data_IF_563409554553
#
_entry.id   IF_563409554553
#
_cell.length_a   1.000
_cell.length_b   1.000
_cell.length_c   1.000
_cell.angle_alpha   90.00
_cell.angle_beta   90.00
_cell.angle_gamma   90.00
#
_symmetry.space_group_name_H-M   'P 1'
#
loop_
_entity.id
_entity.type
_entity.pdbx_description
1 polymer ?
#
# COMPACT_ATOMS: atom_id res chain seq x y z
N UNK A 1 -12.62 17.17 -6.03
CA UNK A 1 -12.61 16.72 -4.44
C UNK A 1 -11.16 15.93 -3.77
N UNK A 2 -12.13 14.59 -4.11
CA UNK A 2 -11.83 13.45 -3.96
C UNK A 2 -10.90 13.39 -4.52
N UNK A 3 -10.51 13.10 -5.98
CA UNK A 3 -9.62 12.88 -6.56
C UNK A 3 -7.91 14.26 -6.00
N UNK A 4 -8.15 14.83 -5.85
CA UNK A 4 -7.16 15.77 -5.29
C UNK A 4 -6.82 15.23 -4.43
N UNK A 5 -7.34 14.85 -3.02
CA UNK A 5 -7.03 14.28 -1.80
C UNK A 5 -6.26 13.05 -2.24
N UNK A 6 -7.05 12.15 -3.08
CA UNK A 6 -5.82 10.54 -3.88
C UNK A 6 -5.14 10.92 -4.46
N UNK A 7 -4.70 12.26 -5.19
CA UNK A 7 -3.73 12.88 -6.11
C UNK A 7 -2.35 12.96 -4.71
N UNK A 8 -2.93 14.11 -4.14
CA UNK A 8 -1.97 14.71 -2.83
C UNK A 8 -1.05 13.30 -1.52
N UNK A 9 -2.23 12.26 -1.15
CA UNK A 9 -1.75 11.19 -0.53
C UNK A 9 -0.62 10.39 -1.47
N UNK A 10 -1.00 10.18 -2.99
CA UNK A 10 -0.31 9.37 -3.52
C UNK A 10 1.04 10.22 -3.64
N UNK A 11 1.32 11.47 -3.48
CA UNK A 11 2.37 12.21 -4.48
C UNK A 11 3.39 11.96 -2.30
N UNK A 12 2.43 12.30 -1.34
CA UNK A 12 2.88 12.22 0.11
C UNK A 12 3.83 11.16 -0.09
N UNK A 13 3.07 9.73 -0.36
CA UNK A 13 3.73 8.43 -0.21
C UNK A 13 4.70 8.46 -1.12
N UNK A 14 4.65 8.90 -2.57
CA UNK A 14 5.73 8.72 -3.24
C UNK A 14 7.35 8.98 -2.93
N UNK A 15 6.80 10.22 -2.32
CA UNK A 15 7.96 11.02 -1.51
C UNK A 15 8.77 10.51 -0.11
N UNK A 16 7.71 9.55 0.90
CA UNK A 16 8.07 8.98 1.90
C UNK A 16 8.66 7.84 1.60
N UNK A 17 8.50 7.22 0.24
CA UNK A 17 8.87 5.90 -0.47
C UNK A 17 10.61 6.54 -0.94
N UNK A 18 10.73 7.75 -1.20
CA UNK A 18 11.82 7.94 -1.58
C UNK A 18 12.94 8.17 -0.59
N UNK A 19 12.27 8.69 0.36
CA UNK A 19 13.57 8.77 1.89
C UNK A 19 13.65 7.39 2.56
N UNK A 20 12.96 6.76 2.15
CA UNK A 20 13.21 5.06 2.54
C UNK A 20 13.94 5.00 1.71
N UNK A 21 13.74 4.61 0.77
CA UNK A 21 14.87 3.49 -0.42
C UNK A 21 16.38 4.84 0.09
N UNK A 22 16.42 5.49 0.54
CA UNK A 22 18.04 6.35 -0.05
C UNK A 22 18.51 6.48 1.75
N UNK A 23 17.86 5.99 2.61
CA UNK A 23 18.30 6.03 4.21
C UNK A 23 17.65 5.01 5.16
N UNK A 24 16.88 4.47 4.81
CA UNK A 24 16.45 3.25 5.77
C UNK A 24 15.78 2.31 4.95
N UNK A 25 16.46 0.61 5.35
CA UNK A 25 15.89 -0.32 4.59
C UNK A 25 15.46 -1.82 5.57
N UNK A 26 14.94 -0.99 6.84
CA UNK A 26 14.71 -2.00 7.67
C UNK A 26 13.24 -2.47 7.35
N UNK A 27 12.65 -3.39 8.38
CA UNK A 27 11.83 -4.54 7.99
C UNK A 27 10.75 -3.72 8.19
N UNK A 28 10.68 -2.67 9.34
CA UNK A 28 9.67 -2.38 10.17
C UNK A 28 9.23 -0.91 8.96
N UNK A 29 10.53 -0.38 8.28
CA UNK A 29 9.93 0.64 7.84
C UNK A 29 9.08 0.06 5.75
N UNK A 30 9.64 -1.00 5.83
CA UNK A 30 8.77 -1.58 4.65
C UNK A 30 7.22 -1.90 5.16
N UNK A 31 7.03 -2.55 6.37
CA UNK A 31 5.82 -2.66 7.14
C UNK A 31 5.01 -0.96 6.85
N UNK A 32 5.89 -0.27 6.90
CA UNK A 32 4.98 0.91 7.64
C UNK A 32 4.58 1.38 5.76
N UNK A 33 5.54 1.03 4.87
CA UNK A 33 5.28 1.50 3.99
C UNK A 33 3.83 0.80 2.97
N UNK A 34 4.26 -0.61 3.18
CA UNK A 34 3.23 -1.59 2.76
C UNK A 34 1.97 -1.16 3.17
N UNK A 35 1.53 -0.71 5.31
CA UNK A 35 0.73 -0.36 5.64
C UNK A 35 -0.51 0.99 4.90
N UNK A 36 0.97 1.89 4.35
CA UNK A 36 0.39 3.28 3.94
C UNK A 36 -0.23 2.89 2.14
N UNK A 37 0.49 2.37 1.88
CA UNK A 37 0.23 1.66 0.10
C UNK A 37 -1.52 0.96 0.29
N UNK A 38 -1.46 0.30 1.14
CA UNK A 38 -2.73 -0.65 1.54
C UNK A 38 -3.89 0.24 1.38
N UNK A 39 -3.49 1.49 2.56
CA UNK A 39 -4.56 2.41 2.64
C UNK A 39 -5.03 3.25 1.52
N UNK A 40 -3.92 3.32 0.94
CA UNK A 40 -3.91 4.51 -0.21
C UNK A 40 -4.91 3.78 -1.91
N UNK A 41 -4.14 2.21 -1.53
CA UNK A 41 -5.40 1.84 -1.91
C UNK A 41 -7.03 1.23 -1.82
N UNK A 42 -7.25 1.05 -1.04
CA UNK A 42 -8.19 1.40 -0.11
C UNK A 42 -9.20 2.51 -0.38
N UNK A 43 -8.76 3.69 -0.35
CA UNK A 43 -9.17 4.91 -0.38
C UNK A 43 -9.39 5.25 -2.04
N UNK A 44 -8.11 5.02 -3.09
CA UNK A 44 -8.67 4.77 -4.34
C UNK A 44 -9.84 4.30 -4.76
N UNK A 45 -9.97 3.08 -4.46
CA UNK A 45 -11.04 2.22 -4.68
C UNK A 45 -12.32 2.64 -4.30
N UNK A 46 -12.37 2.97 -2.99
CA UNK A 46 -13.54 3.37 -2.35
C UNK A 46 -14.21 4.66 -2.88
N UNK A 47 -12.82 5.39 -3.40
CA UNK A 47 -13.64 6.93 -3.94
C UNK A 47 -14.10 6.43 -5.54
N UNK A 48 -13.74 5.98 -6.11
CA UNK A 48 -13.57 5.61 -7.16
C UNK A 48 -15.49 5.58 -8.09
N UNK A 49 -16.37 5.38 -7.59
CA UNK A 49 -17.96 5.32 -7.98
C UNK A 49 -18.12 7.10 -7.58
N UNK A 50 -17.53 7.81 -7.23
CA UNK A 50 -18.09 9.20 -7.53
C UNK A 50 -17.43 9.60 -7.84
N UNK A 51 -16.32 9.00 -8.79
CA UNK A 51 -15.40 10.10 -9.70
C UNK A 51 -16.13 9.88 -10.84
N UNK A 52 -15.96 11.72 -12.05
CA UNK A 52 -16.20 11.41 -13.23
C UNK A 52 -15.33 10.04 -13.85
N UNK A 53 -16.88 9.97 -15.23
CA UNK A 53 -16.44 8.25 -15.66
C UNK A 53 -14.83 8.94 -16.34
N UNK A 54 -14.45 10.00 -16.77
CA UNK A 54 -13.10 10.24 -17.26
C UNK A 54 -11.87 9.86 -16.06
N UNK A 55 -12.04 9.76 -15.04
CA UNK A 55 -11.16 9.70 -14.09
C UNK A 55 -10.95 8.38 -13.42
N UNK A 56 -12.41 7.65 -13.69
CA UNK A 56 -12.45 6.47 -12.99
C UNK A 56 -11.72 5.42 -13.17
N UNK A 57 -10.56 5.47 -14.86
CA UNK A 57 -9.50 4.92 -15.51
C UNK A 57 -8.39 5.13 -14.28
N UNK A 58 -8.23 6.17 -14.03
CA UNK A 58 -7.08 6.56 -13.35
C UNK A 58 -7.10 5.70 -11.89
N UNK A 59 -8.52 6.33 -11.11
CA UNK A 59 -8.40 6.13 -9.85
C UNK A 59 -7.98 4.45 -9.85
N UNK A 60 -8.97 3.65 -10.85
CA UNK A 60 -8.72 2.08 -10.85
C UNK A 60 -7.10 1.63 -10.73
N UNK A 61 -6.01 2.33 -11.93
CA UNK A 61 -4.79 2.34 -12.30
C UNK A 61 -3.95 2.35 -10.81
N UNK A 62 -4.43 3.55 -9.97
CA UNK A 62 -3.69 3.69 -8.45
C UNK A 62 -4.17 3.18 -7.96
N UNK A 63 -5.10 2.28 -7.58
CA UNK A 63 -5.60 1.05 -6.73
C UNK A 63 -4.48 -0.16 -7.17
N UNK A 64 -4.86 -0.24 -8.20
CA UNK A 64 -3.85 -1.66 -8.59
C UNK A 64 -2.24 -1.11 -8.53
N UNK A 65 -1.67 -0.08 -8.53
CA UNK A 65 -0.40 0.38 -8.56
C UNK A 65 -0.07 0.39 -7.07
N UNK A 66 -0.93 0.78 -6.46
CA UNK A 66 -0.33 0.92 -4.55
C UNK A 66 -0.72 -0.46 -4.42
N UNK A 67 -1.77 -1.52 -4.46
CA UNK A 67 -1.91 -2.71 -4.12
C UNK A 67 -0.78 -3.68 -4.45
N UNK A 68 -0.17 -3.60 -5.95
CA UNK A 68 0.92 -4.22 -5.98
C UNK A 68 2.32 -3.59 -5.39
N UNK A 69 2.83 -2.65 -5.10
CA UNK A 69 3.22 -2.03 -4.46
C UNK A 69 3.81 -2.76 -2.87
N UNK A 70 2.14 -2.56 -2.47
CA UNK A 70 2.26 -3.15 -1.15
C UNK A 70 2.81 -5.00 -0.82
N UNK A 71 2.55 -5.35 -2.21
CA UNK A 71 2.64 -7.12 -2.04
C UNK A 71 4.22 -7.00 -2.40
N UNK A 72 5.22 -6.28 -3.62
CA UNK A 72 5.96 -5.94 -3.53
C UNK A 72 7.01 -5.73 -1.97
N UNK A 73 6.63 -5.19 -1.46
CA UNK A 73 6.92 -4.33 -0.03
C UNK A 73 7.07 -5.92 0.68
N UNK A 74 6.00 -6.53 0.76
CA UNK A 74 5.51 -7.38 1.82
C UNK A 74 6.51 -8.84 1.17
N UNK A 75 6.67 -9.16 -0.15
CA UNK A 75 7.60 -9.90 -0.41
C UNK A 75 9.16 -9.44 0.64
N UNK A 76 10.09 -8.31 0.05
CA UNK A 76 10.88 -7.69 0.53
C UNK A 76 10.85 -8.66 2.26
N UNK A 77 9.82 -8.06 3.14
CA UNK A 77 9.61 -8.01 4.44
C UNK A 77 9.98 -9.77 4.74
N UNK A 78 8.95 -10.32 3.65
CA UNK A 78 8.93 -12.12 4.04
C UNK A 78 10.40 -12.74 3.88
N UNK A 79 11.70 -12.28 3.02
CA UNK A 79 12.67 -12.36 3.24
C UNK A 79 13.13 -11.72 4.41
N UNK A 80 13.10 -10.77 4.72
CA UNK A 80 14.47 -10.60 6.30
C UNK A 80 13.74 -11.35 7.41
N UNK A 81 12.33 -11.86 7.51
CA UNK A 81 11.50 -12.09 8.68
C UNK A 81 12.73 -13.57 9.72
N UNK A 82 13.67 -13.91 9.35
CA UNK A 82 14.47 -14.88 9.30
C UNK A 82 15.39 -14.26 10.40
N UNK A 83 15.69 -13.09 10.28
CA UNK A 83 16.85 -12.13 11.36
C UNK A 83 16.30 -11.27 12.27
N UNK A 84 14.98 -11.59 12.49
CA UNK A 84 14.27 -10.81 13.89
C UNK A 84 14.09 -12.16 14.64
N UNK A 85 13.53 -11.74 16.00
CA UNK A 85 13.76 -12.42 17.22
C UNK A 85 12.11 -12.81 17.05
N UNK A 86 11.63 -13.74 17.45
CA UNK A 86 10.51 -14.85 17.36
C UNK A 86 9.11 -13.84 17.63
N UNK A 87 9.25 -13.29 18.50
CA UNK A 87 8.01 -12.17 18.94
C UNK A 87 7.91 -10.89 18.01
N UNK A 88 9.30 -10.15 17.43
CA UNK A 88 9.31 -9.64 16.60
C UNK A 88 8.62 -10.21 15.05
N UNK A 89 9.14 -11.50 14.72
CA UNK A 89 8.51 -11.56 13.14
C UNK A 89 7.16 -12.47 13.71
N UNK A 90 6.72 -12.53 14.67
CA UNK A 90 4.76 -12.62 14.92
C UNK A 90 4.44 -11.36 14.77
N UNK A 91 4.68 -10.52 14.83
CA UNK A 91 4.22 -9.10 14.95
C UNK A 91 4.57 -8.65 13.42
N UNK A 92 5.51 -8.97 12.54
CA UNK A 92 5.79 -8.42 11.35
C UNK A 92 5.10 -9.11 10.60
N UNK A 93 4.63 -10.40 10.71
CA UNK A 93 4.15 -11.50 9.57
C UNK A 93 2.37 -11.02 10.01
N UNK A 94 2.12 -10.29 11.43
CA UNK A 94 0.55 -10.07 11.34
C UNK A 94 0.33 -9.13 10.46
N UNK A 95 1.09 -7.36 10.67
CA UNK A 95 1.28 -6.67 10.23
C UNK A 95 1.17 -6.81 8.26
N UNK A 96 1.95 -7.69 7.89
CA UNK A 96 2.35 -8.41 6.69
C UNK A 96 0.73 -8.35 6.06
N UNK A 97 0.58 -9.52 6.76
CA UNK A 97 -0.86 -10.13 6.23
C UNK A 97 -2.11 -9.35 6.28
N UNK A 98 -2.35 -8.34 6.96
CA UNK A 98 -3.24 -7.44 7.29
C UNK A 98 -2.91 -6.55 6.25
N UNK A 99 -1.87 -5.77 5.90
CA UNK A 99 -1.40 -4.95 4.64
C UNK A 99 -2.16 -5.92 3.05
N UNK A 100 -1.63 -6.89 2.66
CA UNK A 100 -1.75 -7.57 2.00
C UNK A 100 -3.46 -7.46 1.83
N UNK A 101 -3.80 -8.35 2.69
CA UNK A 101 -5.84 -8.14 2.76
C UNK A 101 -6.09 -7.18 2.88
N UNK A 102 -5.67 -5.82 2.68
CA UNK A 102 -6.60 -4.94 2.73
C UNK A 102 -6.38 -4.41 1.61
N UNK A 103 -4.99 -4.62 0.48
CA UNK A 103 -4.82 -4.36 -0.91
C UNK A 103 -5.36 -5.54 -1.98
N UNK A 104 -5.72 -6.64 -1.18
CA UNK A 104 -6.52 -7.44 -2.26
C UNK A 104 -7.99 -7.13 -1.72
N UNK A 105 -8.82 -6.57 -1.21
CA UNK A 105 -10.03 -6.04 -0.56
C UNK A 105 -10.00 -5.09 -1.74
N UNK A 106 -9.32 -3.91 -1.23
CA UNK A 106 -9.51 -2.44 -2.32
C UNK A 106 -9.65 -3.36 -4.26
N UNK A 107 -8.53 -3.77 -4.63
CA UNK A 107 -8.47 -4.88 -6.16
C UNK A 107 -9.76 -5.68 -6.05
N UNK A 108 -10.43 -5.92 -5.34
CA UNK A 108 -11.82 -6.66 -5.36
C UNK A 108 -13.26 -5.74 -5.57
N UNK A 109 -12.92 -4.67 -5.08
CA UNK A 109 -13.71 -3.44 -5.04
C UNK A 109 -14.02 -2.95 -6.15
N UNK A 110 -12.94 -2.83 -7.04
CA UNK A 110 -13.05 -2.24 -8.43
C UNK A 110 -13.81 -3.56 -9.53
N UNK A 111 -14.37 -4.30 -9.15
CA UNK A 111 -15.04 -5.13 -9.87
C UNK A 111 -16.02 -5.66 -9.84
N UNK A 112 -16.83 -4.67 -8.43
CA UNK A 112 -18.06 -5.35 -7.63
C UNK A 112 -18.54 -3.99 -8.08
#
# INVERSE_FOLDING_TARGET
LRLEVVKNLALDLGHRLEILAGEDTSTDSFIEAALACADLATLAACNLPALPDGEKPLAAAATHLAAGTTRALISLVESETGTLDEAHAENTLKDARSAVWRADLAVRQLVS
#
